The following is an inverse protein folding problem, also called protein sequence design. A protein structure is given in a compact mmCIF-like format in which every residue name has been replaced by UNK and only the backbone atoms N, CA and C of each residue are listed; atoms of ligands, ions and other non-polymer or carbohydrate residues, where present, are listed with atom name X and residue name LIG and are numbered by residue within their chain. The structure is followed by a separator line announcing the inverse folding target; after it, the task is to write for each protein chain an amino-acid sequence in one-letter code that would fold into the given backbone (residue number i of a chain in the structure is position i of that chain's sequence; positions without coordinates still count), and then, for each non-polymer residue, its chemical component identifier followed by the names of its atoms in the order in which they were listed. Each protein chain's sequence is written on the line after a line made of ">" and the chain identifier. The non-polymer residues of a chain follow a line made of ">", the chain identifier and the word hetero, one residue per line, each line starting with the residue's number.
data_IF_877328553035
#
_entry.id   IF_877328553035
#
_cell.length_a   1.000
_cell.length_b   1.000
_cell.length_c   1.000
_cell.angle_alpha   90.00
_cell.angle_beta   90.00
_cell.angle_gamma   90.00
#
_symmetry.space_group_name_H-M   'P 1'
#
loop_
_entity.id
_entity.type
_entity.pdbx_description
1 polymer ?
#
# COMPACT_ATOMS: atom_id res chain seq x y z
N UNK A 1 -26.64 -3.29 -6.18
CA UNK A 1 -26.01 -2.37 -5.21
C UNK A 1 -24.83 -1.62 -6.05
N UNK A 2 -24.74 -0.48 -6.07
CA UNK A 2 -23.18 0.12 -7.14
C UNK A 2 -22.69 0.55 -5.82
N UNK A 3 -20.94 0.03 -5.73
CA UNK A 3 -20.39 0.25 -5.06
C UNK A 3 -19.75 1.81 -5.38
N UNK A 4 -19.95 2.69 -4.40
CA UNK A 4 -19.98 4.03 -4.80
C UNK A 4 -18.63 4.59 -4.52
N UNK A 5 -16.95 4.20 -4.15
CA UNK A 5 -15.62 4.31 -4.78
C UNK A 5 -15.00 3.04 -5.48
N UNK A 6 -15.58 2.00 -6.39
CA UNK A 6 -14.97 1.30 -7.38
C UNK A 6 -13.78 2.43 -8.13
N UNK A 7 -11.98 1.34 -8.02
CA UNK A 7 -11.20 2.73 -8.86
C UNK A 7 -11.50 2.43 -10.11
N UNK A 8 -10.65 3.71 -10.60
CA UNK A 8 -11.17 3.68 -12.20
C UNK A 8 -10.28 2.09 -13.01
N UNK A 9 -9.77 1.81 -12.31
CA UNK A 9 -9.15 0.32 -12.78
C UNK A 9 -10.18 -0.98 -12.88
N UNK A 10 -11.24 -0.89 -11.79
CA UNK A 10 -12.03 -1.85 -11.63
C UNK A 10 -13.29 -1.55 -12.29
N UNK A 11 -13.78 -0.56 -12.50
CA UNK A 11 -14.59 0.41 -13.38
C UNK A 11 -14.09 0.02 -14.61
N UNK A 12 -13.10 0.14 -15.20
CA UNK A 12 -12.83 -0.02 -16.68
C UNK A 12 -13.15 -1.91 -16.84
N UNK A 13 -12.66 -2.57 -16.20
CA UNK A 13 -12.88 -3.86 -15.85
C UNK A 13 -13.94 -4.68 -16.13
N UNK A 14 -15.01 -3.70 -14.77
CA UNK A 14 -16.11 -4.02 -14.86
C UNK A 14 -17.12 -3.93 -16.09
N UNK A 15 -16.50 -2.57 -16.89
CA UNK A 15 -17.64 -1.80 -18.31
C UNK A 15 -16.59 -3.09 -19.37
N UNK A 16 -15.58 -3.51 -19.63
CA UNK A 16 -15.03 -4.13 -20.40
C UNK A 16 -15.91 -5.41 -20.45
N UNK A 17 -15.95 -6.36 -19.63
CA UNK A 17 -16.48 -7.24 -19.32
C UNK A 17 -18.21 -7.53 -19.51
N UNK A 18 -18.78 -5.93 -18.86
CA UNK A 18 -20.01 -6.11 -19.25
C UNK A 18 -20.40 -6.14 -20.59
N UNK A 19 -19.70 -5.22 -21.52
CA UNK A 19 -19.64 -4.66 -23.00
C UNK A 19 -19.21 -6.18 -23.85
N UNK A 20 -18.60 -7.05 -23.36
CA UNK A 20 -18.15 -8.23 -24.11
C UNK A 20 -18.52 -9.10 -23.71
N UNK A 21 -19.76 -9.29 -22.69
CA UNK A 21 -20.99 -10.82 -22.47
C UNK A 21 -22.08 -10.15 -23.79
N UNK A 22 -22.11 -8.70 -23.43
CA UNK A 22 -23.19 -8.30 -24.16
C UNK A 22 -23.14 -8.53 -25.78
N UNK A 23 -22.22 -8.47 -25.94
CA UNK A 23 -21.74 -8.29 -27.62
C UNK A 23 -20.54 -9.74 -27.73
N UNK A 24 -21.12 -10.84 -27.41
CA UNK A 24 -20.28 -12.34 -27.41
C UNK A 24 -20.57 -12.71 -28.74
N UNK A 25 -21.78 -12.27 -29.24
CA UNK A 25 -22.20 -13.23 -31.16
C UNK A 25 -21.06 -11.83 -31.72
N UNK A 26 -20.42 -10.84 -31.65
CA UNK A 26 -19.95 -10.12 -32.78
C UNK A 26 -18.40 -10.34 -32.64
N UNK A 27 -17.89 -11.63 -31.86
CA UNK A 27 -16.51 -11.60 -31.42
C UNK A 27 -15.83 -10.38 -30.83
N UNK A 28 -14.80 -10.54 -29.93
CA UNK A 28 -13.45 -10.06 -30.01
C UNK A 28 -13.25 -9.07 -30.51
N UNK A 29 -13.09 -8.98 -31.70
CA UNK A 29 -12.37 -8.12 -32.94
C UNK A 29 -13.59 -6.47 -32.14
N UNK A 30 -15.01 -6.86 -32.46
CA UNK A 30 -15.98 -5.74 -32.16
C UNK A 30 -15.32 -4.97 -31.03
N UNK A 31 -15.49 -5.57 -30.10
CA UNK A 31 -15.09 -5.08 -28.26
C UNK A 31 -13.35 -4.41 -28.61
N UNK A 32 -12.42 -5.11 -28.63
CA UNK A 32 -11.22 -4.07 -29.31
C UNK A 32 -11.72 -2.71 -29.66
N UNK A 33 -12.09 -3.23 -31.21
CA UNK A 33 -12.29 -1.73 -32.05
C UNK A 33 -13.18 -0.66 -31.01
N UNK A 34 -14.11 -0.90 -30.02
CA UNK A 34 -14.93 0.13 -29.41
C UNK A 34 -14.13 0.56 -28.46
N UNK A 35 -13.18 -0.27 -27.67
CA UNK A 35 -12.42 0.51 -26.64
C UNK A 35 -11.15 0.74 -26.98
N UNK A 36 -10.43 0.76 -28.54
CA UNK A 36 -9.23 1.31 -28.89
C UNK A 36 -9.57 2.94 -29.05
N UNK A 37 -11.30 3.30 -30.20
CA UNK A 37 -11.33 4.46 -30.12
C UNK A 37 -11.26 5.10 -28.76
N UNK A 38 -11.80 4.83 -27.08
CA UNK A 38 -11.77 5.21 -26.45
C UNK A 38 -10.25 5.35 -25.88
N UNK A 39 -9.18 4.88 -26.57
CA UNK A 39 -8.05 5.05 -26.50
C UNK A 39 -7.04 4.40 -25.40
N UNK A 40 -8.04 2.70 -25.32
CA UNK A 40 -7.86 2.04 -24.06
C UNK A 40 -7.04 1.17 -25.28
N UNK A 41 -5.48 1.13 -24.69
CA UNK A 41 -4.77 -0.72 -25.38
C UNK A 41 -5.25 -1.35 -25.40
N UNK A 42 -5.06 -1.98 -26.95
CA UNK A 42 -5.47 -3.57 -27.06
C UNK A 42 -4.89 -4.90 -25.82
N UNK A 43 -3.50 -4.41 -25.80
CA UNK A 43 -3.28 -5.18 -24.33
C UNK A 43 -3.96 -5.30 -23.36
N UNK A 44 -4.47 -4.21 -22.92
CA UNK A 44 -4.96 -3.70 -22.06
C UNK A 44 -6.08 -4.75 -21.48
N UNK A 45 -6.99 -4.44 -23.08
CA UNK A 45 -8.42 -5.62 -23.15
C UNK A 45 -8.29 -6.90 -22.96
N UNK A 46 -7.11 -7.59 -23.59
CA UNK A 46 -6.17 -9.07 -23.63
C UNK A 46 -6.24 -9.60 -22.44
N UNK A 47 -5.28 -8.74 -21.44
CA UNK A 47 -5.47 -8.65 -19.87
C UNK A 47 -6.08 -9.15 -19.21
N UNK A 48 -7.37 -8.12 -19.16
CA UNK A 48 -8.68 -8.41 -18.20
C UNK A 48 -9.17 -9.31 -18.98
N UNK A 49 -9.71 -9.66 -20.24
CA UNK A 49 -10.70 -10.78 -20.67
C UNK A 49 -9.42 -12.41 -20.02
N UNK A 50 -8.26 -12.27 -20.59
CA UNK A 50 -7.89 -13.61 -19.96
C UNK A 50 -7.59 -13.75 -18.38
N UNK A 51 -7.53 -12.68 -17.50
CA UNK A 51 -8.16 -12.84 -16.34
C UNK A 51 -9.69 -12.96 -15.67
N UNK A 52 -10.27 -13.09 -16.76
CA UNK A 52 -12.07 -12.74 -16.59
C UNK A 52 -12.06 -14.66 -16.94
N UNK A 53 -11.70 -15.29 -17.33
CA UNK A 53 -11.85 -16.77 -17.76
C UNK A 53 -11.50 -17.21 -16.28
N UNK A 54 -10.87 -16.85 -15.10
CA UNK A 54 -10.71 -17.53 -13.89
C UNK A 54 -10.76 -16.84 -12.54
N UNK A 55 -11.16 -15.35 -12.93
CA UNK A 55 -11.88 -14.59 -11.58
C UNK A 55 -12.46 -13.77 -12.34
N UNK A 56 -13.46 -13.45 -11.04
CA UNK A 56 -14.23 -12.24 -11.06
C UNK A 56 -13.56 -10.74 -11.59
N UNK A 57 -14.44 -10.38 -12.24
CA UNK A 57 -13.95 -8.95 -12.98
C UNK A 57 -13.89 -8.08 -11.34
N UNK A 58 -14.37 -8.22 -10.70
CA UNK A 58 -14.35 -7.35 -9.55
C UNK A 58 -13.05 -7.34 -8.53
N UNK A 59 -12.80 -6.88 -7.55
CA UNK A 59 -11.54 -6.88 -6.50
C UNK A 59 -11.84 -7.57 -5.45
N UNK A 60 -11.17 -8.33 -4.94
CA UNK A 60 -11.61 -9.04 -3.83
C UNK A 60 -10.87 -8.29 -3.00
N UNK A 61 -11.66 -7.68 -2.05
CA UNK A 61 -11.71 -6.59 -1.10
C UNK A 61 -10.54 -7.06 0.02
N UNK A 62 -9.51 -6.55 0.44
CA UNK A 62 -8.13 -7.28 0.77
C UNK A 62 -7.12 -7.50 0.13
N UNK A 63 -6.93 -7.76 -1.09
CA UNK A 63 -6.26 -8.38 -2.41
C UNK A 63 -5.31 -7.63 -2.19
N UNK A 64 -5.38 -6.55 -1.84
CA UNK A 64 -3.72 -5.17 -1.66
C UNK A 64 -2.70 -5.92 -1.23
N UNK A 65 -1.48 -5.87 -1.10
CA UNK A 65 -0.20 -5.43 -0.25
C UNK A 65 -0.90 -5.02 0.98
N UNK A 66 -0.62 -5.82 1.88
CA UNK A 66 -0.63 -5.02 3.43
C UNK A 66 0.39 -3.85 3.90
N UNK A 67 0.43 -3.19 4.04
CA UNK A 67 1.36 -2.16 4.86
C UNK A 67 2.31 -2.88 5.96
N UNK A 68 3.40 -3.23 5.65
CA UNK A 68 4.17 -4.00 6.75
C UNK A 68 4.48 -2.88 8.17
N UNK A 69 4.02 -3.15 9.44
CA UNK A 69 3.84 -2.68 10.31
C UNK A 69 4.56 -3.15 11.36
N UNK A 70 5.38 -2.77 12.13
CA UNK A 70 6.29 -3.32 13.37
C UNK A 70 5.13 -4.25 14.29
N UNK A 71 5.28 -4.89 14.59
CA UNK A 71 4.45 -5.80 15.81
C UNK A 71 4.35 -5.49 16.75
N UNK A 72 3.61 -5.54 17.65
CA UNK A 72 3.45 -4.88 19.28
C UNK A 72 4.88 -5.63 19.89
N UNK A 73 4.87 -7.07 19.81
CA UNK A 73 6.21 -7.13 20.37
C UNK A 73 7.57 -6.36 20.32
N UNK A 74 7.76 -6.05 18.87
CA UNK A 74 8.85 -5.33 18.35
C UNK A 74 8.92 -4.18 18.89
N UNK A 75 7.88 -3.30 19.17
CA UNK A 75 7.29 -1.78 19.20
C UNK A 75 7.54 -1.89 21.01
N UNK A 76 7.31 -2.84 21.56
CA UNK A 76 7.63 -2.63 23.08
C UNK A 76 8.85 -3.06 23.55
N UNK A 77 9.52 -3.68 22.34
CA UNK A 77 11.31 -3.89 22.27
C UNK A 77 12.18 -2.48 22.13
N UNK A 78 11.13 -1.95 21.00
CA UNK A 78 11.91 -0.78 20.74
C UNK A 78 11.34 0.17 21.99
N UNK A 79 10.39 0.05 22.61
CA UNK A 79 10.28 1.25 23.81
C UNK A 79 11.05 1.20 24.53
N UNK A 80 11.11 -0.06 25.04
CA UNK A 80 12.06 -0.36 26.09
C UNK A 80 13.84 -0.58 26.37
N UNK A 81 13.95 -0.26 24.80
CA UNK A 81 15.28 0.14 24.54
C UNK A 81 15.76 1.63 24.65
N UNK A 82 14.36 2.83 24.18
CA UNK A 82 15.10 3.91 23.91
C UNK A 82 14.22 4.59 25.66
N UNK A 83 13.38 4.35 25.74
CA UNK A 83 12.49 5.34 27.51
C UNK A 83 13.29 5.01 27.84
N UNK A 84 13.52 6.64 28.88
CA UNK A 84 14.38 6.71 30.02
C UNK A 84 15.76 6.43 29.87
N UNK A 85 16.32 6.38 28.23
CA UNK A 85 17.65 5.77 27.64
C UNK A 85 18.59 6.89 27.08
N UNK A 86 19.08 7.48 28.09
CA UNK A 86 20.31 8.93 27.27
C UNK A 86 20.77 8.57 26.13
N UNK A 87 21.99 7.52 26.77
CA UNK A 87 23.01 7.38 26.00
C UNK A 87 23.17 5.87 24.66
N UNK A 88 21.45 6.26 24.47
CA UNK A 88 20.92 5.66 23.19
C UNK A 88 21.50 6.16 21.99
N UNK A 89 21.80 5.94 21.04
CA UNK A 89 22.03 6.48 19.33
C UNK A 89 20.86 5.53 18.51
N UNK A 90 20.26 6.82 18.01
CA UNK A 90 19.12 6.50 16.88
C UNK A 90 19.84 5.09 15.93
N UNK A 91 21.47 5.62 16.04
CA UNK A 91 21.87 4.72 15.16
C UNK A 91 22.24 3.14 15.28
N UNK A 92 21.19 2.46 16.69
CA UNK A 92 21.33 1.31 16.65
C UNK A 92 20.31 0.71 15.95
N UNK A 93 19.58 1.41 14.93
CA UNK A 93 18.42 1.00 14.37
C UNK A 93 18.55 -0.30 13.57
N UNK A 94 19.69 -0.78 13.28
CA UNK A 94 19.94 -2.01 13.11
C UNK A 94 19.77 -2.91 13.67
N UNK A 95 19.67 -3.06 14.67
CA UNK A 95 19.71 -4.06 15.86
C UNK A 95 18.23 -4.62 15.80
N UNK A 96 17.46 -3.35 15.10
CA UNK A 96 15.65 -3.58 14.96
C UNK A 96 15.27 -4.14 13.60
N UNK A 97 15.95 -4.06 12.61
CA UNK A 97 16.03 -4.31 11.64
C UNK A 97 15.44 -3.17 10.61
N UNK A 98 15.85 -1.92 11.09
CA UNK A 98 14.92 -0.72 10.59
C UNK A 98 15.78 0.42 10.05
N UNK A 99 15.06 1.45 9.74
CA UNK A 99 16.11 2.06 8.99
C UNK A 99 15.55 3.71 10.12
N UNK A 100 16.77 4.59 10.37
CA UNK A 100 16.88 5.62 11.35
C UNK A 100 15.58 6.38 11.33
N UNK A 101 15.39 6.92 10.06
CA UNK A 101 14.15 7.44 9.80
C UNK A 101 12.89 6.66 10.26
N UNK A 102 12.71 5.14 10.21
CA UNK A 102 11.64 4.87 10.84
C UNK A 102 11.77 5.13 12.36
N UNK A 103 12.72 4.58 12.79
CA UNK A 103 12.69 4.81 14.40
C UNK A 103 12.62 6.53 15.24
N UNK A 104 13.17 7.75 14.25
CA UNK A 104 12.33 9.01 14.78
C UNK A 104 10.99 8.61 14.46
N UNK A 105 9.97 8.53 13.48
CA UNK A 105 8.97 8.79 13.17
C UNK A 105 8.00 7.72 14.32
N UNK A 106 8.95 6.47 14.75
CA UNK A 106 7.74 5.42 15.67
C UNK A 106 8.11 5.99 17.00
N UNK A 107 9.38 7.13 17.53
CA UNK A 107 9.55 7.28 19.04
C UNK A 107 8.96 8.53 18.96
N UNK A 108 8.24 9.61 18.13
CA UNK A 108 7.79 10.51 18.19
C UNK A 108 6.55 9.98 18.37
N UNK A 109 5.77 8.91 17.57
CA UNK A 109 4.55 8.29 17.58
C UNK A 109 4.53 7.71 19.20
N UNK A 110 4.97 7.30 19.63
CA UNK A 110 5.12 6.87 20.88
C UNK A 110 5.42 7.91 22.13
N UNK A 111 5.64 8.96 21.87
CA UNK A 111 6.10 10.08 22.97
C UNK A 111 7.32 10.03 23.47
N UNK A 112 8.24 9.17 23.06
CA UNK A 112 9.51 9.01 23.65
C UNK A 112 10.68 9.79 23.03
N UNK A 113 11.26 10.70 24.20
CA UNK A 113 12.25 11.73 23.60
C UNK A 113 13.45 10.53 24.17
N UNK A 114 14.35 11.13 23.29
CA UNK A 114 15.59 9.98 23.25
C UNK A 114 16.88 10.78 23.45
N UNK A 115 16.95 12.48 23.99
CA UNK A 115 17.21 13.04 24.57
C UNK A 115 17.09 13.92 25.19
N UNK A 116 17.62 14.03 26.74
CA UNK A 116 17.25 15.51 27.25
C UNK A 116 18.31 16.26 27.02
N UNK A 117 17.79 17.73 27.25
CA UNK A 117 18.91 18.66 26.73
C UNK A 117 19.54 18.86 28.47
N UNK A 118 20.74 18.87 28.42
CA UNK A 118 21.34 18.70 29.57
C UNK A 118 21.94 20.25 30.23
N UNK A 119 21.63 20.67 31.01
CA UNK A 119 21.93 22.48 31.71
C UNK A 119 23.08 22.50 31.76
N UNK A 120 23.65 23.72 30.88
CA UNK A 120 25.22 23.60 30.85
C UNK A 120 25.53 24.32 32.56
N UNK A 121 26.64 23.57 33.01
CA UNK A 121 27.05 24.51 34.34
C UNK A 121 28.18 25.29 33.59
N UNK A 122 28.03 26.54 34.04
CA UNK A 122 29.23 27.38 33.60
C UNK A 122 30.11 27.26 34.68
N UNK A 123 31.44 26.83 34.28
CA UNK A 123 32.55 26.30 35.20
C UNK A 123 33.16 27.93 35.71
N UNK A 124 33.29 28.59 36.55
CA UNK A 124 34.16 29.71 36.53
C UNK A 124 35.00 29.28 36.91
#
# INVERSE_FOLDING_TARGET
>A
MIKINSSKEEALRIRVYAFFNENRSLRKIFTIRHFMTEKIPRSTFYRILKRSEYFSPERKQGSGQTPKKMTKVQLNKLKKAFDHKDNISRRQAKKFDISQQMVSKLLEKLQITPRKKHKSINKN
#
